data_IF_446368535919
#
_entry.id   IF_446368535919
#
_cell.length_a   1.000
_cell.length_b   1.000
_cell.length_c   1.000
_cell.angle_alpha   90.00
_cell.angle_beta   90.00
_cell.angle_gamma   90.00
#
_symmetry.space_group_name_H-M   'P 1'
#
loop_
_entity.id
_entity.type
_entity.pdbx_description
1 polymer ?
#
# COMPACT_ATOMS: atom_id res chain seq x y z
N UNK A 1 54.06 7.57 -9.60
CA UNK A 1 53.20 6.52 -10.62
C UNK A 1 52.52 5.82 -9.18
N UNK A 2 52.74 5.62 -8.36
CA UNK A 2 52.25 5.53 -7.03
C UNK A 2 50.88 5.72 -6.52
N UNK A 3 50.28 6.53 -6.82
CA UNK A 3 49.21 7.57 -6.64
C UNK A 3 47.97 7.38 -7.16
N UNK A 4 47.89 7.17 -8.80
CA UNK A 4 46.65 6.92 -9.38
C UNK A 4 46.32 5.30 -9.36
N UNK A 5 47.24 4.45 -9.18
CA UNK A 5 46.54 2.94 -9.01
C UNK A 5 45.96 2.47 -8.05
N UNK A 6 46.12 3.46 -6.52
CA UNK A 6 45.41 3.12 -5.53
C UNK A 6 43.76 3.54 -5.50
N UNK A 7 44.08 4.78 -6.48
CA UNK A 7 42.62 5.59 -6.54
C UNK A 7 41.11 4.60 -7.49
N UNK A 8 41.98 4.05 -8.55
CA UNK A 8 41.49 3.30 -9.63
C UNK A 8 40.71 1.46 -8.61
N UNK A 9 41.82 1.63 -7.86
CA UNK A 9 41.46 0.17 -7.15
C UNK A 9 40.05 0.39 -5.55
N UNK A 10 40.16 1.54 -4.87
CA UNK A 10 39.23 2.16 -4.28
C UNK A 10 37.71 2.61 -4.62
N UNK A 11 37.82 2.76 -6.42
CA UNK A 11 36.67 3.16 -6.68
C UNK A 11 35.91 1.92 -7.57
N UNK A 12 36.38 0.05 -7.51
CA UNK A 12 36.01 -0.85 -7.84
C UNK A 12 34.89 -1.58 -6.18
N UNK A 13 35.38 -1.00 -4.73
CA UNK A 13 34.98 -1.45 -3.73
C UNK A 13 33.55 -1.01 -3.64
N UNK A 14 32.92 0.16 -4.18
CA UNK A 14 31.57 0.86 -4.03
C UNK A 14 30.35 0.22 -5.13
N UNK A 15 30.73 -0.76 -5.81
CA UNK A 15 29.25 -1.03 -6.52
C UNK A 15 29.02 -2.14 -6.41
N UNK A 16 29.01 -3.12 -5.11
CA UNK A 16 28.59 -4.34 -4.82
C UNK A 16 27.33 -4.79 -3.62
N UNK A 17 27.10 -3.21 -2.87
CA UNK A 17 26.17 -3.07 -2.20
C UNK A 17 24.16 -3.34 -3.06
N UNK A 18 24.25 -4.28 -3.87
CA UNK A 18 22.52 -4.54 -4.06
C UNK A 18 22.45 -4.89 -2.94
N UNK A 19 21.89 -3.94 -1.75
CA UNK A 19 20.81 -4.13 -0.40
C UNK A 19 19.65 -4.92 -1.05
N UNK A 20 19.53 -6.00 -1.87
CA UNK A 20 18.33 -6.87 -1.50
C UNK A 20 17.38 -5.57 -0.31
N UNK A 21 16.77 -4.70 -0.76
CA UNK A 21 16.06 -4.08 0.33
C UNK A 21 14.91 -4.81 0.38
N UNK A 22 15.04 -5.96 1.19
CA UNK A 22 13.35 -6.43 2.06
C UNK A 22 12.53 -4.92 2.42
N UNK A 23 11.55 -5.23 1.62
CA UNK A 23 10.55 -4.30 1.51
C UNK A 23 10.22 -4.41 2.80
N UNK A 24 10.48 -3.20 3.79
CA UNK A 24 10.11 -3.47 5.16
C UNK A 24 9.17 -3.00 5.54
N UNK A 25 7.83 -3.21 6.16
CA UNK A 25 6.78 -2.73 6.02
C UNK A 25 6.52 -1.59 6.84
N UNK A 26 6.21 -0.67 6.34
CA UNK A 26 6.53 1.08 7.13
C UNK A 26 5.06 0.79 7.89
N UNK A 27 4.68 2.00 8.66
CA UNK A 27 4.30 2.21 9.28
C UNK A 27 2.94 3.20 8.56
N UNK A 28 2.10 2.52 7.99
CA UNK A 28 1.67 2.96 6.66
C UNK A 28 0.86 1.57 5.81
N UNK A 29 1.48 0.78 5.63
CA UNK A 29 1.59 -0.15 5.01
C UNK A 29 0.06 -1.48 5.84
N UNK A 30 -0.72 -1.70 4.73
CA UNK A 30 -1.49 -2.79 5.46
C UNK A 30 -0.67 -4.17 5.54
N UNK A 31 -0.42 -4.85 6.59
CA UNK A 31 0.35 -5.69 7.09
C UNK A 31 -0.68 -7.15 6.48
N UNK A 32 -1.94 -7.02 6.58
CA UNK A 32 -2.91 -8.27 6.35
C UNK A 32 -3.28 -9.01 4.75
N UNK A 33 -2.66 -8.17 4.08
CA UNK A 33 -2.80 -8.20 2.61
C UNK A 33 -1.32 -9.03 1.77
N UNK A 34 0.08 -8.66 2.52
CA UNK A 34 1.09 -8.82 1.97
C UNK A 34 1.31 -10.09 0.77
N UNK A 35 0.71 -10.85 1.74
CA UNK A 35 0.73 -13.06 1.02
C UNK A 35 -0.52 -12.53 0.32
N UNK A 36 -1.56 -12.10 0.12
CA UNK A 36 -2.78 -12.21 -0.33
C UNK A 36 -3.01 -11.94 -2.11
N UNK A 37 -2.99 -12.81 -2.21
CA UNK A 37 -4.14 -12.82 -4.19
C UNK A 37 -4.50 -11.31 -4.45
N UNK A 38 -5.89 -11.10 -3.63
CA UNK A 38 -6.30 -9.60 -4.06
C UNK A 38 -5.35 -8.30 -3.80
N UNK A 39 -3.85 -8.79 -3.28
CA UNK A 39 -3.61 -7.68 -2.62
C UNK A 39 -3.28 -6.16 -4.26
N UNK A 40 -3.11 -6.30 -5.51
CA UNK A 40 -3.19 -5.70 -6.15
C UNK A 40 -4.33 -4.97 -6.59
N UNK A 41 -5.57 -5.75 -6.54
CA UNK A 41 -6.48 -4.84 -6.92
C UNK A 41 -7.16 -4.16 -5.66
N UNK A 42 -6.94 -4.51 -3.92
CA UNK A 42 -6.68 -4.20 -2.75
C UNK A 42 -6.08 -2.54 -3.42
N UNK A 43 -5.08 -2.50 -3.53
CA UNK A 43 -3.96 -1.30 -3.91
C UNK A 43 -4.27 -0.68 -4.60
N UNK A 44 -4.98 -0.60 -5.81
CA UNK A 44 -5.86 -0.06 -6.83
C UNK A 44 -6.91 0.24 -6.11
N UNK A 45 -7.82 -0.27 -5.48
CA UNK A 45 -9.15 0.36 -5.11
C UNK A 45 -8.54 1.47 -3.99
N UNK A 46 -7.39 1.08 -3.29
CA UNK A 46 -7.29 2.20 -2.18
C UNK A 46 -7.02 3.46 -2.88
N UNK A 47 -5.74 3.25 -4.08
CA UNK A 47 -5.27 4.14 -5.11
C UNK A 47 -6.33 5.42 -5.44
N UNK A 48 -8.04 4.41 -5.87
CA UNK A 48 -9.09 5.48 -6.46
C UNK A 48 -9.73 5.83 -5.66
N UNK A 49 -9.47 5.69 -3.94
CA UNK A 49 -9.80 6.14 -3.08
C UNK A 49 -11.50 5.78 -2.65
N UNK A 50 -11.60 4.10 -3.86
CA UNK A 50 -12.80 3.26 -3.83
C UNK A 50 -12.97 2.30 -2.46
N UNK A 51 -12.27 2.28 -2.11
CA UNK A 51 -11.91 1.29 -0.43
C UNK A 51 -10.96 2.11 0.34
N UNK A 52 -11.30 1.84 1.85
CA UNK A 52 -10.66 2.26 3.09
C UNK A 52 -10.11 0.53 3.73
N UNK A 53 -9.04 1.23 4.53
CA UNK A 53 -8.36 0.18 5.78
C UNK A 53 -9.45 0.21 7.03
N UNK A 54 -9.20 -0.58 7.58
CA UNK A 54 -10.35 -0.33 8.78
C UNK A 54 -9.25 0.33 10.35
N UNK A 55 -8.47 1.10 10.03
CA UNK A 55 -7.38 1.96 11.05
C UNK A 55 -6.10 0.90 11.17
N UNK A 56 -5.86 1.77 12.17
CA UNK A 56 -4.11 1.14 12.37
C UNK A 56 -4.25 0.13 13.74
N UNK A 57 -3.86 -0.84 14.22
CA UNK A 57 -3.67 -2.02 15.26
C UNK A 57 -2.90 -1.61 16.29
N UNK A 58 -2.80 -1.59 17.54
CA UNK A 58 -1.91 -1.41 18.74
C UNK A 58 -0.45 -1.38 18.44
N UNK A 59 -0.16 -1.85 16.98
CA UNK A 59 1.42 -1.59 16.79
C UNK A 59 1.78 -0.47 15.58
N UNK A 60 0.45 0.09 15.40
CA UNK A 60 0.83 1.18 14.61
C UNK A 60 0.69 0.86 13.10
N UNK A 61 0.36 -0.38 12.39
CA UNK A 61 0.03 -0.69 11.37
C UNK A 61 -1.42 -0.83 10.99
N UNK A 62 -1.35 -0.46 9.50
CA UNK A 62 -2.62 -0.53 8.92
C UNK A 62 -3.46 -2.29 8.95
N UNK A 63 -4.82 -1.99 8.81
CA UNK A 63 -5.61 -3.39 8.89
C UNK A 63 -6.22 -3.25 7.36
N UNK A 64 -6.28 -4.43 6.50
CA UNK A 64 -7.42 -4.22 5.28
C UNK A 64 -8.56 -5.04 5.55
N UNK A 65 -8.69 -5.84 6.28
CA UNK A 65 -9.32 -7.29 6.47
C UNK A 65 -10.28 -7.94 5.28
N UNK A 66 -8.65 -8.53 4.43
CA UNK A 66 -9.39 -8.96 3.48
C UNK A 66 -10.61 -9.96 2.98
N UNK A 67 -10.56 -10.88 4.31
CA UNK A 67 -11.44 -11.85 4.66
C UNK A 67 -12.46 -11.70 5.32
N UNK A 68 -12.77 -9.96 5.84
CA UNK A 68 -13.28 -10.02 7.06
C UNK A 68 -15.12 -9.97 5.61
N UNK A 69 -16.11 -9.82 6.63
CA UNK A 69 -17.48 -9.57 5.83
C UNK A 69 -17.47 -8.13 5.87
N UNK A 70 -18.18 -7.67 4.55
CA UNK A 70 -18.34 -6.76 3.92
C UNK A 70 -20.19 -6.68 4.31
N UNK A 71 -20.14 -5.32 4.81
CA UNK A 71 -21.79 -4.94 5.48
C UNK A 71 -22.53 -4.16 3.88
N UNK A 72 -23.99 -4.39 3.87
CA UNK A 72 -24.90 -3.97 2.79
C UNK A 72 -24.32 -2.26 2.44
N UNK A 73 -23.83 -1.42 3.65
CA UNK A 73 -23.94 0.34 4.09
C UNK A 73 -22.19 0.50 3.49
N UNK A 74 -21.47 -0.51 3.77
CA UNK A 74 -19.87 -0.51 3.02
C UNK A 74 -19.96 -0.80 1.47
N UNK A 75 -20.91 -2.07 1.52
CA UNK A 75 -21.01 -2.23 -0.10
C UNK A 75 -21.53 -0.77 -1.20
N UNK A 76 -22.40 -0.88 -0.53
CA UNK A 76 -23.30 0.96 -1.08
C UNK A 76 -22.10 2.09 -0.99
N UNK A 77 -21.50 2.41 -0.42
CA UNK A 77 -20.56 2.83 -0.24
C UNK A 77 -19.39 3.18 -1.14
N UNK A 78 -18.87 2.25 -0.96
CA UNK A 78 -17.68 2.07 -2.72
C UNK A 78 -18.45 1.91 -4.04
N UNK A 79 -19.60 1.86 -3.86
CA UNK A 79 -20.37 1.76 -5.42
C UNK A 79 -20.97 3.64 -5.63
N UNK A 80 -20.87 4.71 -4.79
CA UNK A 80 -20.74 5.74 -4.37
C UNK A 80 -19.73 6.05 -4.70
N UNK A 81 -18.88 5.82 -4.76
CA UNK A 81 -17.03 6.44 -4.84
C UNK A 81 -16.88 5.97 -5.94
N UNK A 82 -17.14 4.87 -6.18
CA UNK A 82 -15.93 4.08 -7.28
C UNK A 82 -17.22 4.89 -8.95
N UNK A 83 -18.34 5.30 -8.94
CA UNK A 83 -18.69 5.64 -9.98
C UNK A 83 -19.77 6.90 -9.95
N UNK A 84 -18.78 7.77 -8.87
CA UNK A 84 -19.33 9.04 -8.41
C UNK A 84 -20.94 9.58 -8.51
N UNK A 85 -21.42 8.44 -7.91
CA UNK A 85 -22.53 8.86 -7.83
C UNK A 85 -23.34 10.08 -7.08
N UNK A 86 -24.00 10.82 -7.81
CA UNK A 86 -24.65 11.86 -7.53
C UNK A 86 -26.11 11.95 -7.69
N UNK A 87 -26.52 12.45 -6.66
CA UNK A 87 -27.98 11.82 -6.09
C UNK A 87 -28.62 13.35 -6.15
N UNK A 88 -28.30 14.29 -6.25
CA UNK A 88 -28.50 15.34 -6.41
C UNK A 88 -29.86 15.87 -4.95
N UNK A 89 -30.74 16.55 -5.33
CA UNK A 89 -31.61 17.06 -4.02
C UNK A 89 -32.61 15.54 -3.87
N UNK A 90 -32.29 14.34 -3.86
CA UNK A 90 -33.49 13.30 -3.59
C UNK A 90 -32.89 12.87 -1.81
N UNK A 91 -33.80 13.11 -1.34
CA UNK A 91 -34.14 13.40 0.01
C UNK A 91 -34.67 11.88 0.08
N UNK A 92 -33.66 10.67 0.89
CA UNK A 92 -34.09 9.46 1.59
C UNK A 92 -34.81 9.69 2.62
N UNK A 93 -35.93 10.17 3.28
CA UNK A 93 -37.08 10.14 4.17
C UNK A 93 -37.00 11.31 4.68
#
# INVERSE_FOLDING_TARGET
>A
MSKILTVMLGILFVLTSSSAASARLQPGDFTDIQEHWGKTAINEALAQGWMQGMGANSQGYHIFAPQGTVTRAQAAAVLVRMFDLDYGDKQFF
#
